data_IF_587751939475
#
_entry.id   IF_587751939475
#
_cell.length_a   1.000
_cell.length_b   1.000
_cell.length_c   1.000
_cell.angle_alpha   90.00
_cell.angle_beta   90.00
_cell.angle_gamma   90.00
#
_symmetry.space_group_name_H-M   'P 1'
#
loop_
_entity.id
_entity.type
_entity.pdbx_description
1 polymer ?
#
# COMPACT_ATOMS: atom_id res chain seq x y z
N UNK A 1 -0.44 46.62 1.13
CA UNK A 1 0.42 45.05 1.01
C UNK A 1 -0.50 44.28 1.44
N UNK A 2 -1.79 44.00 0.76
CA UNK A 2 -2.90 43.45 0.81
C UNK A 2 -2.31 41.86 1.00
N UNK A 3 -2.60 41.60 2.41
CA UNK A 3 -1.88 40.21 2.78
C UNK A 3 -3.40 39.45 2.19
N UNK A 4 -3.27 38.67 0.85
CA UNK A 4 -4.11 37.79 0.41
C UNK A 4 -4.64 36.80 1.26
N UNK A 5 -5.64 36.32 1.94
CA UNK A 5 -6.12 35.57 2.41
C UNK A 5 -5.90 33.95 2.30
N UNK A 6 -4.94 32.74 2.42
CA UNK A 6 -4.61 31.74 1.67
C UNK A 6 -6.19 30.93 1.32
N UNK A 7 -6.09 31.61 -0.31
CA UNK A 7 -6.87 31.07 -0.94
C UNK A 7 -7.41 29.36 -0.55
N UNK A 8 -8.53 28.72 -0.49
CA UNK A 8 -8.85 27.69 0.04
C UNK A 8 -8.82 26.78 -0.92
N UNK A 9 -7.95 25.94 -0.95
CA UNK A 9 -7.70 24.89 -2.33
C UNK A 9 -8.56 24.64 -3.12
N UNK A 10 -9.16 24.00 -4.20
CA UNK A 10 -9.59 23.96 -4.88
C UNK A 10 -10.12 22.50 -3.98
N UNK A 11 -11.45 21.72 -4.14
CA UNK A 11 -11.75 20.54 -3.84
C UNK A 11 -11.31 19.30 -4.61
N UNK A 12 -11.23 19.75 -5.73
CA UNK A 12 -11.00 18.39 -6.70
C UNK A 12 -9.34 18.33 -6.42
N UNK A 13 -8.36 19.14 -6.62
CA UNK A 13 -7.17 19.14 -6.05
C UNK A 13 -7.20 18.14 -4.47
N UNK A 14 -7.47 18.34 -3.42
CA UNK A 14 -7.86 18.12 -2.58
C UNK A 14 -8.23 16.52 -2.60
N UNK A 15 -8.88 16.16 -3.42
CA UNK A 15 -9.29 14.81 -3.62
C UNK A 15 -8.15 14.05 -4.09
N UNK A 16 -7.65 14.90 -5.57
CA UNK A 16 -6.72 13.77 -6.28
C UNK A 16 -5.29 14.31 -5.02
N UNK A 17 -4.95 15.10 -4.25
CA UNK A 17 -3.90 14.50 -3.63
C UNK A 17 -4.26 13.49 -2.47
N UNK A 18 -5.43 13.01 -2.04
CA UNK A 18 -6.15 11.98 -1.48
C UNK A 18 -5.99 10.53 -1.78
N UNK A 19 -6.26 11.25 -3.50
CA UNK A 19 -6.52 9.59 -4.35
C UNK A 19 -4.98 9.00 -4.48
N UNK A 20 -3.88 10.22 -4.36
CA UNK A 20 -2.61 10.17 -4.55
C UNK A 20 -2.18 9.28 -3.23
N UNK A 21 -2.37 9.96 -2.47
CA UNK A 21 -1.91 9.34 -1.20
C UNK A 21 -2.36 7.56 -0.60
N UNK A 22 -3.41 7.87 -1.04
CA UNK A 22 -4.21 6.17 -0.66
C UNK A 22 -3.18 5.11 -1.88
N UNK A 23 -3.36 5.47 -2.80
CA UNK A 23 -3.02 4.79 -4.03
C UNK A 23 -1.24 4.69 -3.78
N UNK A 24 -0.42 5.70 -3.57
CA UNK A 24 1.05 4.83 -3.31
C UNK A 24 1.43 4.48 -2.02
N UNK A 25 0.37 4.47 -1.05
CA UNK A 25 0.24 3.80 0.16
C UNK A 25 -0.46 2.47 -0.41
N UNK A 26 -1.06 1.92 -0.82
CA UNK A 26 -1.47 0.65 -1.30
C UNK A 26 -0.54 0.29 -2.27
N UNK A 27 0.35 0.78 -2.92
CA UNK A 27 1.33 0.02 -4.32
C UNK A 27 2.64 -0.32 -3.34
N UNK A 28 2.60 0.58 -2.01
CA UNK A 28 3.69 -0.23 -1.11
C UNK A 28 3.63 -1.27 -0.32
N UNK A 29 2.28 -1.26 -0.14
CA UNK A 29 2.17 -2.49 1.30
C UNK A 29 1.68 -3.66 0.25
N UNK A 30 1.77 -3.41 -1.01
CA UNK A 30 1.34 -4.87 -1.88
C UNK A 30 3.10 -5.00 -2.18
N UNK A 31 3.58 -4.15 -2.81
CA UNK A 31 5.16 -4.51 -2.84
C UNK A 31 6.33 -5.21 -2.01
N UNK A 32 5.55 -4.75 -0.41
CA UNK A 32 6.23 -5.33 0.64
C UNK A 32 5.58 -6.65 0.57
N UNK A 33 4.31 -7.07 0.53
CA UNK A 33 3.87 -8.58 0.59
C UNK A 33 4.53 -9.32 -0.72
N UNK A 34 4.70 -8.65 -1.74
CA UNK A 34 5.27 -9.48 -2.58
C UNK A 34 6.44 -10.17 -2.61
N UNK A 35 7.08 -8.80 -2.45
CA UNK A 35 8.98 -9.17 -1.85
C UNK A 35 8.95 -9.96 -0.98
N UNK A 36 8.04 -10.50 0.55
CA UNK A 36 8.16 -11.15 1.51
C UNK A 36 7.51 -12.55 1.49
N UNK A 37 6.66 -12.53 0.26
CA UNK A 37 6.61 -14.27 -0.11
C UNK A 37 6.93 -14.18 -1.40
N UNK A 38 8.09 -13.73 -2.54
CA UNK A 38 9.20 -14.09 -2.60
C UNK A 38 10.32 -14.33 -2.13
N UNK A 39 10.95 -13.94 -0.90
CA UNK A 39 11.71 -14.43 -0.10
C UNK A 39 11.72 -15.26 0.61
N UNK A 40 10.21 -15.81 1.23
CA UNK A 40 9.39 -17.16 1.44
C UNK A 40 9.94 -18.02 0.49
N UNK A 41 9.60 -18.03 -0.25
CA UNK A 41 10.03 -19.10 -1.44
C UNK A 41 11.10 -19.29 -1.90
N UNK A 42 12.33 -18.22 -1.99
CA UNK A 42 13.59 -18.35 -2.33
C UNK A 42 14.41 -19.00 -0.98
N UNK A 43 14.04 -18.83 -0.09
CA UNK A 43 14.44 -19.45 1.44
C UNK A 43 13.64 -21.16 1.52
N UNK A 44 12.45 -21.25 1.10
CA UNK A 44 12.42 -22.64 0.99
C UNK A 44 13.11 -23.60 -0.68
N UNK A 45 13.23 -22.98 -1.61
CA UNK A 45 14.21 -23.28 -2.46
C UNK A 45 15.84 -24.13 -2.23
N UNK A 46 15.80 -23.15 -1.24
CA UNK A 46 17.46 -22.89 -1.29
C UNK A 46 17.45 -23.99 0.05
N UNK A 47 16.38 -24.22 0.87
CA UNK A 47 16.40 -25.25 2.02
C UNK A 47 16.42 -26.39 1.53
N UNK A 48 15.67 -26.70 0.34
CA UNK A 48 15.78 -27.98 -0.23
C UNK A 48 16.85 -28.49 -1.05
N UNK A 49 17.53 -27.13 -1.80
CA UNK A 49 18.64 -27.57 -2.32
C UNK A 49 20.33 -27.75 -1.51
N UNK A 50 19.95 -27.04 -0.28
CA UNK A 50 20.98 -27.33 0.94
C UNK A 50 20.81 -28.24 1.35
N UNK A 51 19.53 -29.42 1.86
CA UNK A 51 19.22 -30.80 2.26
C UNK A 51 20.16 -31.62 0.93
N UNK A 52 19.66 -31.59 -0.40
CA UNK A 52 19.94 -32.34 -0.96
C UNK A 52 21.77 -32.62 -1.28
N UNK A 53 22.43 -31.17 -0.82
CA UNK A 53 23.42 -30.97 -0.94
C UNK A 53 24.11 -31.53 -0.08
N UNK A 54 23.74 -31.13 1.68
CA UNK A 54 24.52 -31.77 2.39
C UNK A 54 24.28 -34.01 3.00
N UNK A 55 23.03 -33.86 2.38
CA UNK A 55 23.20 -35.47 2.07
C UNK A 55 23.55 -36.47 1.42
N UNK A 56 24.21 -35.65 0.81
CA UNK A 56 25.05 -36.17 -0.54
C UNK A 56 26.19 -36.29 -0.51
N UNK A 57 27.04 -35.26 0.38
CA UNK A 57 28.10 -34.87 0.33
C UNK A 57 28.46 -34.38 1.85
N UNK A 58 28.05 -34.01 2.74
CA UNK A 58 28.76 -33.96 3.88
C UNK A 58 27.80 -34.55 5.19
N UNK A 59 27.02 -36.02 4.73
CA UNK A 59 26.42 -36.55 5.94
C UNK A 59 27.09 -37.27 7.16
N UNK A 60 28.42 -37.60 6.80
CA UNK A 60 29.37 -38.43 7.19
C UNK A 60 30.48 -37.63 7.84
N UNK A 61 31.01 -36.31 7.11
CA UNK A 61 32.21 -35.18 7.49
C UNK A 61 31.73 -34.56 8.49
N UNK A 62 32.72 -34.68 9.61
CA UNK A 62 32.52 -34.37 10.42
C UNK A 62 33.27 -32.96 10.69
N UNK A 63 34.13 -32.33 9.84
CA UNK A 63 34.57 -31.05 9.37
C UNK A 63 33.72 -30.29 9.85
N UNK A 64 34.33 -29.02 10.17
CA UNK A 64 33.57 -27.74 10.45
C UNK A 64 32.71 -27.39 9.90
N UNK A 65 33.09 -27.31 8.10
CA UNK A 65 32.28 -27.42 6.88
C UNK A 65 30.75 -28.02 6.99
N UNK A 66 31.25 -29.14 7.18
CA UNK A 66 30.00 -29.93 7.18
C UNK A 66 29.23 -29.69 8.41
N UNK A 67 29.54 -28.96 9.79
CA UNK A 67 28.59 -28.82 10.73
C UNK A 67 28.26 -27.18 10.11
N UNK A 68 29.13 -25.99 9.63
CA UNK A 68 28.17 -25.11 9.15
C UNK A 68 27.37 -25.23 8.32
N UNK A 69 27.04 -26.36 7.52
CA UNK A 69 26.29 -26.60 6.51
C UNK A 69 25.17 -26.49 6.97
N UNK A 70 25.33 -28.03 7.84
CA UNK A 70 23.69 -28.32 8.61
C UNK A 70 23.04 -26.91 9.27
N UNK A 71 23.90 -26.61 10.18
CA UNK A 71 23.40 -24.91 10.48
C UNK A 71 22.70 -24.41 9.86
N UNK A 72 23.09 -24.61 8.27
CA UNK A 72 22.46 -22.99 7.75
C UNK A 72 21.03 -23.62 7.02
N UNK A 73 21.23 -25.37 6.93
CA UNK A 73 20.18 -26.19 6.19
C UNK A 73 19.02 -26.33 8.00
N UNK A 74 19.36 -26.43 8.63
CA UNK A 74 18.41 -26.34 9.88
C UNK A 74 17.93 -24.51 10.19
N UNK A 75 18.37 -23.65 9.99
CA UNK A 75 18.16 -22.15 10.01
C UNK A 75 17.18 -21.60 8.48
N UNK A 76 17.30 -21.80 7.88
CA UNK A 76 16.63 -21.35 6.54
C UNK A 76 15.06 -21.92 6.75
N UNK A 77 14.53 -23.44 7.11
CA UNK A 77 13.29 -23.51 7.32
C UNK A 77 12.55 -22.87 8.28
N UNK A 78 13.48 -22.52 9.60
CA UNK A 78 12.87 -21.72 10.75
C UNK A 78 12.66 -20.12 10.39
N UNK A 79 13.76 -19.93 9.61
CA UNK A 79 13.44 -18.08 9.22
C UNK A 79 12.69 -18.15 8.16
N UNK A 80 12.35 -19.16 6.84
CA UNK A 80 10.99 -19.21 6.46
C UNK A 80 9.50 -19.13 6.93
N UNK A 81 9.57 -19.95 8.54
CA UNK A 81 8.08 -20.06 8.99
C UNK A 81 8.09 -18.64 10.16
N UNK A 82 9.69 -18.08 10.19
CA UNK A 82 9.06 -17.03 10.95
C UNK A 82 8.58 -16.16 10.14
N UNK A 83 9.61 -15.49 8.72
CA UNK A 83 8.90 -14.62 8.25
C UNK A 83 7.27 -14.64 7.39
N UNK A 84 6.92 -16.35 7.33
CA UNK A 84 5.22 -16.93 7.08
C UNK A 84 4.67 -16.22 8.15
N UNK A 85 4.71 -16.13 9.70
CA UNK A 85 4.00 -16.25 10.65
C UNK A 85 3.97 -14.11 10.97
N UNK A 86 5.42 -13.41 10.56
CA UNK A 86 5.20 -12.38 10.55
C UNK A 86 4.57 -11.63 9.02
N UNK A 87 4.46 -12.58 8.32
CA UNK A 87 3.77 -12.17 7.41
C UNK A 87 2.22 -12.17 7.35
N UNK A 88 1.81 -13.53 7.96
CA UNK A 88 0.42 -13.80 8.14
C UNK A 88 0.01 -12.48 9.22
N UNK A 89 0.69 -12.03 9.96
CA UNK A 89 0.24 -11.30 11.08
C UNK A 89 0.14 -9.90 10.78
N UNK A 90 1.26 -9.30 9.84
CA UNK A 90 0.69 -8.06 9.36
C UNK A 90 0.38 -7.73 8.01
N UNK A 91 -0.36 -8.86 7.21
CA UNK A 91 -0.69 -8.45 6.38
C UNK A 91 -1.91 -9.30 6.13
N UNK A 92 -2.54 -10.16 7.27
CA UNK A 92 -3.88 -10.32 8.09
C UNK A 92 -5.19 -9.44 7.63
N UNK A 93 -5.07 -8.43 8.15
CA UNK A 93 -6.00 -7.36 8.08
C UNK A 93 -6.66 -7.07 6.66
N UNK A 94 -5.89 -7.39 5.46
CA UNK A 94 -6.58 -6.69 4.54
C UNK A 94 -6.60 -5.06 4.32
N UNK A 95 -5.88 -4.67 5.34
CA UNK A 95 -5.61 -3.13 5.67
C UNK A 95 -5.11 -2.79 3.45
N UNK A 96 -4.30 -3.22 3.29
CA UNK A 96 -4.60 -2.39 1.48
C UNK A 96 -5.28 -2.63 0.74
N UNK A 97 -6.41 -3.85 0.83
CA UNK A 97 -7.46 -3.60 0.15
C UNK A 97 -8.61 -2.74 0.33
N UNK A 98 -8.67 -2.16 1.60
CA UNK A 98 -9.32 -1.52 2.10
C UNK A 98 -8.43 0.00 1.63
N UNK A 99 -7.44 0.33 2.04
CA UNK A 99 -6.86 1.11 0.94
C UNK A 99 -7.05 1.31 -0.06
N UNK A 100 -7.08 0.23 -0.47
CA UNK A 100 -7.13 0.62 -2.67
C UNK A 100 -8.45 0.94 -2.78
N UNK A 101 -9.59 -0.28 -1.90
CA UNK A 101 -10.92 0.34 -2.31
C UNK A 101 -11.18 1.80 -2.44
N UNK A 102 -10.80 2.24 -1.17
CA UNK A 102 -10.64 3.69 -0.71
C UNK A 102 -10.09 4.41 -1.98
N UNK A 103 -9.52 4.49 -2.05
CA UNK A 103 -8.58 5.39 -3.88
C UNK A 103 -9.30 5.43 -4.71
N UNK A 104 -10.15 3.67 -5.21
CA UNK A 104 -10.62 3.65 -6.34
C UNK A 104 -11.86 4.52 -5.68
N UNK A 105 -12.78 4.44 -5.04
CA UNK A 105 -13.92 5.64 -4.69
C UNK A 105 -13.71 6.79 -5.06
N UNK A 106 -12.15 7.65 -4.57
CA UNK A 106 -12.11 8.85 -4.54
C UNK A 106 -11.62 9.22 -6.20
N UNK A 107 -11.49 8.50 -6.81
CA UNK A 107 -10.99 8.07 -8.20
C UNK A 107 -12.77 8.09 -9.28
N UNK A 108 -13.68 7.68 -8.71
CA UNK A 108 -14.74 7.65 -9.61
C UNK A 108 -15.39 8.87 -9.15
N UNK A 109 -15.41 9.33 -7.52
CA UNK A 109 -16.19 10.52 -7.41
C UNK A 109 -15.20 11.87 -7.69
N UNK A 110 -13.99 12.01 -8.02
CA UNK A 110 -13.38 12.60 -9.07
C UNK A 110 -13.88 12.81 -10.40
N UNK A 111 -14.03 11.47 -11.27
CA UNK A 111 -14.85 11.27 -12.36
C UNK A 111 -16.28 11.79 -12.34
N UNK A 112 -17.01 11.59 -11.36
CA UNK A 112 -18.38 11.65 -10.99
C UNK A 112 -18.34 13.34 -11.54
N UNK A 113 -17.70 13.90 -10.03
CA UNK A 113 -17.59 15.14 -10.79
C UNK A 113 -17.21 16.35 -11.75
N UNK A 114 -16.33 15.69 -12.35
CA UNK A 114 -15.79 16.05 -14.04
C UNK A 114 -17.15 16.20 -14.59
N UNK A 115 -17.69 14.63 -14.94
CA UNK A 115 -18.46 14.49 -16.01
C UNK A 115 -19.85 15.03 -15.78
N UNK A 116 -20.60 14.20 -14.42
CA UNK A 116 -22.48 14.14 -14.02
C UNK A 116 -22.44 15.68 -13.84
N UNK A 117 -21.48 15.98 -12.71
CA UNK A 117 -22.09 17.29 -12.00
C UNK A 117 -21.68 18.56 -12.58
N UNK A 118 -21.38 18.38 -14.06
CA UNK A 118 -20.69 19.52 -14.44
C UNK A 118 -22.01 20.47 -14.39
N UNK A 119 -21.73 21.71 -14.42
CA UNK A 119 -23.08 22.91 -14.20
C UNK A 119 -23.83 22.28 -13.24
N UNK A 120 -23.61 21.60 -11.61
CA UNK A 120 -24.66 21.72 -10.92
C UNK A 120 -23.83 22.56 -9.36
N UNK A 121 -24.76 23.65 -9.37
CA UNK A 121 -24.31 24.59 -8.17
C UNK A 121 -23.70 23.72 -6.75
N UNK A 122 -24.41 22.58 -6.58
CA UNK A 122 -23.89 22.07 -5.25
C UNK A 122 -22.98 21.19 -5.80
N UNK A 123 -22.46 20.83 -6.71
CA UNK A 123 -20.87 19.79 -6.77
C UNK A 123 -20.13 19.84 -5.48
N UNK A 124 -20.01 21.02 -5.66
CA UNK A 124 -18.90 21.46 -4.56
C UNK A 124 -19.43 20.90 -2.97
N UNK A 125 -20.25 21.31 -2.49
CA UNK A 125 -21.16 20.83 -1.16
C UNK A 125 -21.29 19.22 -1.63
N UNK A 126 -21.58 18.44 -2.29
CA UNK A 126 -21.30 17.14 -2.83
C UNK A 126 -20.31 16.33 -2.42
N UNK A 127 -19.06 17.17 -2.98
CA UNK A 127 -17.94 16.32 -3.28
C UNK A 127 -17.27 16.73 -1.29
N UNK A 128 -17.73 17.78 -1.08
CA UNK A 128 -17.38 17.48 0.55
C UNK A 128 -17.67 16.88 1.21
N UNK A 129 -18.47 16.35 1.31
CA UNK A 129 -19.59 15.37 2.13
C UNK A 129 -18.58 14.07 1.53
N UNK A 130 -19.05 13.96 -0.03
CA UNK A 130 -18.03 12.30 0.09
C UNK A 130 -16.71 12.23 0.14
N UNK A 131 -16.16 12.84 0.53
CA UNK A 131 -14.66 13.24 0.92
C UNK A 131 -14.55 12.70 2.30
N UNK A 132 -15.24 13.61 2.92
CA UNK A 132 -15.59 13.03 3.99
C UNK A 132 -16.17 11.80 4.44
N UNK A 133 -17.30 11.33 4.04
CA UNK A 133 -18.11 9.91 3.69
C UNK A 133 -16.63 8.60 3.50
N UNK A 134 -15.94 9.08 2.78
CA UNK A 134 -15.29 7.80 2.30
C UNK A 134 -13.83 8.10 3.32
N UNK A 135 -13.46 8.81 4.16
CA UNK A 135 -12.25 8.98 5.28
C UNK A 135 -13.14 8.49 6.42
N UNK A 136 -14.27 8.73 6.85
CA UNK A 136 -14.89 7.76 7.99
C UNK A 136 -15.17 6.47 7.46
N UNK A 137 -15.46 6.19 6.31
CA UNK A 137 -15.85 4.57 6.46
C UNK A 137 -14.17 4.13 5.78
N UNK A 138 -12.96 4.79 5.66
CA UNK A 138 -11.58 4.18 5.67
C UNK A 138 -11.41 3.91 7.42
N UNK A 139 -11.45 5.28 8.20
CA UNK A 139 -11.15 4.98 9.38
C UNK A 139 -11.45 3.80 10.33
N UNK A 140 -13.04 3.76 9.80
CA UNK A 140 -13.31 2.79 10.70
C UNK A 140 -13.06 1.20 10.31
N UNK A 141 -12.94 1.07 8.73
CA UNK A 141 -12.38 -0.12 8.32
C UNK A 141 -10.42 -0.37 8.42
N UNK A 142 -10.11 0.82 8.79
CA UNK A 142 -8.33 0.58 9.38
C UNK A 142 -8.68 0.21 10.83
N UNK A 143 -9.53 0.43 11.11
CA UNK A 143 -9.80 -0.13 13.20
C UNK A 143 -9.17 1.62 14.00
N UNK A 144 -9.24 2.79 13.15
CA UNK A 144 -9.15 4.00 14.13
C UNK A 144 -7.60 4.40 13.97
N UNK A 145 -6.57 3.84 12.96
CA UNK A 145 -5.82 3.66 12.48
C UNK A 145 -5.32 4.66 11.10
N UNK A 146 -5.30 5.57 10.68
CA UNK A 146 -5.07 6.74 10.13
C UNK A 146 -3.55 7.31 9.73
N UNK A 147 -2.47 6.20 10.13
CA UNK A 147 -1.26 6.54 9.62
C UNK A 147 -0.88 6.70 8.45
N UNK A 148 -1.20 7.70 7.63
CA UNK A 148 -0.56 7.67 6.26
C UNK A 148 0.50 8.56 6.20
N UNK A 149 1.55 8.01 5.70
CA UNK A 149 2.87 8.86 5.19
C UNK A 149 2.48 10.00 4.39
N UNK A 150 2.26 11.53 4.62
CA UNK A 150 2.59 12.45 3.64
C UNK A 150 2.91 11.85 2.00
N UNK A 151 1.77 12.83 1.42
CA UNK A 151 2.33 12.22 -0.37
C UNK A 151 3.24 13.40 -0.46
N UNK A 152 4.48 13.37 -0.98
CA UNK A 152 5.24 14.58 -1.24
C UNK A 152 5.28 14.32 -3.03
N UNK A 153 4.77 13.56 -3.40
CA UNK A 153 4.76 13.30 -5.12
C UNK A 153 3.98 14.77 -5.65
N UNK A 154 4.17 14.98 -7.16
CA UNK A 154 3.14 15.55 -7.64
C UNK A 154 1.72 15.71 -8.07
N UNK A 155 1.09 16.35 -8.36
CA UNK A 155 -0.25 15.76 -8.34
C UNK A 155 -0.58 15.26 -9.78
N UNK A 156 -1.53 14.31 -9.72
CA UNK A 156 -1.60 13.09 -11.40
C UNK A 156 -1.49 14.20 -12.44
N UNK A 157 -0.63 13.96 -13.66
CA UNK A 157 -1.00 15.09 -14.50
C UNK A 157 -2.07 15.27 -15.20
N UNK A 158 -2.94 14.17 -15.16
CA UNK A 158 -4.43 14.57 -15.52
C UNK A 158 -5.29 15.79 -14.71
N UNK A 159 -4.85 15.60 -14.05
CA UNK A 159 -5.51 17.15 -12.73
C UNK A 159 -5.11 18.48 -13.96
N UNK A 160 -6.59 18.81 -14.23
CA UNK A 160 -6.27 20.67 -14.76
C UNK A 160 -7.49 21.58 -13.89
N UNK A 161 -6.65 22.17 -13.23
CA UNK A 161 -7.66 23.50 -12.64
C UNK A 161 -8.69 24.37 -13.14
N UNK A 162 -8.63 24.17 -14.51
CA UNK A 162 -10.03 24.47 -15.07
C UNK A 162 -11.37 23.48 -15.08
N UNK A 163 -11.13 22.25 -14.44
CA UNK A 163 -12.56 21.88 -14.20
C UNK A 163 -12.84 21.49 -12.70
N UNK A 164 -12.26 22.47 -12.08
CA UNK A 164 -13.18 23.14 -10.56
C UNK A 164 -13.24 24.39 -10.97
N UNK A 165 -13.06 25.61 -11.67
CA UNK A 165 -13.60 26.50 -12.28
C UNK A 165 -15.20 26.39 -12.08
N UNK A 166 -16.01 27.34 -11.80
CA UNK A 166 -17.62 26.94 -12.16
C UNK A 166 -17.50 27.58 -13.30
N UNK A 167 -18.56 27.01 -14.58
CA UNK A 167 -18.57 27.62 -15.68
C UNK A 167 -19.49 28.66 -15.60
#
# INVERSE_FOLDING_TARGET
METEAPKNPPILEIAWMRYAQLNASSIRRTNAHKRLRVWIAVLGILATLFSIIYSSFFAEDPSLLGVAIHLIFLAMPIAASLLAAIGSRTFANGDWLITRAAAEEYLKEIYFFRTVLRGNQKRREYMEQRINEIQRQLFRGLGGELAFRPYTGSIPPYYSADYDSDP
#
